data_IF_121251530256
#
_entry.id   IF_121251530256
#
_cell.length_a   1.000
_cell.length_b   1.000
_cell.length_c   1.000
_cell.angle_alpha   90.00
_cell.angle_beta   90.00
_cell.angle_gamma   90.00
#
_symmetry.space_group_name_H-M   'P 1'
#
loop_
_entity.id
_entity.type
_entity.pdbx_description
1 polymer ?
#
# COMPACT_ATOMS: atom_id res chain seq x y z
N UNK A 1 -18.88 30.22 16.27
CA UNK A 1 -18.32 29.76 15.67
C UNK A 1 -18.28 29.65 15.43
N UNK A 2 -17.99 29.18 14.75
CA UNK A 2 -17.65 28.59 14.81
C UNK A 2 -17.24 27.75 14.37
N UNK A 3 -16.97 28.14 14.64
CA UNK A 3 -16.28 27.37 14.32
C UNK A 3 -16.10 26.68 14.72
N UNK A 4 -16.54 26.28 14.88
CA UNK A 4 -16.03 25.57 14.40
C UNK A 4 -16.40 24.84 14.12
N UNK A 5 -15.76 24.99 13.77
CA UNK A 5 -16.39 24.42 12.95
C UNK A 5 -15.51 24.31 12.07
N UNK A 6 -14.69 23.94 11.91
CA UNK A 6 -13.73 23.89 11.50
C UNK A 6 -12.89 22.62 11.75
N UNK A 7 -13.40 23.13 12.59
CA UNK A 7 -12.13 22.38 12.67
C UNK A 7 -12.28 20.78 12.50
N UNK A 8 -13.08 20.59 12.71
CA UNK A 8 -13.52 19.59 11.88
C UNK A 8 -13.17 19.26 11.28
N UNK A 9 -13.12 19.82 10.84
CA UNK A 9 -12.99 19.78 9.54
C UNK A 9 -11.94 18.97 9.58
N UNK A 10 -10.76 19.82 9.38
CA UNK A 10 -9.90 18.92 9.22
C UNK A 10 -9.83 17.71 9.79
N UNK A 11 -10.13 17.25 10.60
CA UNK A 11 -9.87 16.26 10.64
C UNK A 11 -10.28 14.88 9.46
N UNK A 12 -11.38 15.40 9.81
CA UNK A 12 -11.74 14.47 8.69
C UNK A 12 -10.59 13.72 7.62
N UNK A 13 -10.89 14.60 7.19
CA UNK A 13 -10.31 14.01 6.23
C UNK A 13 -8.97 13.11 6.06
N UNK A 14 -8.42 13.68 6.60
CA UNK A 14 -7.37 12.73 6.73
C UNK A 14 -7.42 11.67 7.06
N UNK A 15 -8.43 11.14 7.27
CA UNK A 15 -8.47 10.45 7.85
C UNK A 15 -7.73 9.48 6.79
N UNK A 16 -7.08 8.83 7.06
CA UNK A 16 -6.35 7.80 5.88
C UNK A 16 -7.44 6.89 5.86
N UNK A 17 -7.45 6.72 4.73
CA UNK A 17 -8.66 5.85 4.03
C UNK A 17 -8.28 4.46 4.76
N UNK A 18 -9.54 4.33 5.28
CA UNK A 18 -9.38 3.33 6.15
C UNK A 18 -10.23 1.98 4.72
N UNK A 19 -9.64 0.71 4.41
CA UNK A 19 -10.52 0.08 3.69
C UNK A 19 -11.34 -0.56 4.09
N UNK A 20 -12.42 -0.61 3.05
CA UNK A 20 -13.48 -1.27 3.76
C UNK A 20 -13.12 -2.57 3.45
N UNK A 21 -12.30 -3.46 3.68
CA UNK A 21 -12.15 -4.76 3.73
C UNK A 21 -10.73 -5.17 3.94
N UNK A 22 -9.99 -5.94 4.46
CA UNK A 22 -8.94 -5.89 4.60
C UNK A 22 -8.04 -6.20 3.51
N UNK A 23 -7.21 -5.63 3.24
CA UNK A 23 -6.35 -6.04 2.18
C UNK A 23 -5.80 -7.23 1.74
N UNK A 24 -6.36 -8.38 0.82
CA UNK A 24 -5.97 -9.26 0.72
C UNK A 24 -5.18 -9.70 -0.86
N UNK A 25 -4.25 -10.03 -0.67
CA UNK A 25 -2.83 -10.25 -1.67
C UNK A 25 -2.80 -11.44 -1.70
N UNK A 26 -2.62 -11.65 -3.32
CA UNK A 26 -2.03 -12.76 -3.76
C UNK A 26 -0.98 -13.24 -2.81
N UNK A 27 -0.45 -14.69 -3.30
CA UNK A 27 0.68 -15.35 -3.10
C UNK A 27 2.38 -13.95 -3.47
N UNK A 28 1.58 -14.09 -4.10
CA UNK A 28 2.97 -12.83 -5.79
C UNK A 28 2.73 -11.73 -5.23
N UNK A 29 1.54 -11.06 -4.60
CA UNK A 29 1.84 -9.71 -3.91
C UNK A 29 2.09 -9.19 -2.79
N UNK A 30 2.40 -10.80 -2.21
CA UNK A 30 2.55 -10.62 -1.13
C UNK A 30 4.00 -10.48 -0.78
N UNK A 31 4.57 -11.03 -2.15
CA UNK A 31 6.39 -10.92 -2.34
C UNK A 31 6.66 -9.77 -2.82
N UNK A 32 5.68 -9.24 -3.35
CA UNK A 32 6.60 -8.09 -3.88
C UNK A 32 6.18 -6.77 -2.95
N UNK A 33 5.17 -7.05 -2.02
CA UNK A 33 4.63 -6.30 -1.00
C UNK A 33 6.16 -6.16 0.28
N UNK A 34 6.26 -7.51 0.35
CA UNK A 34 7.31 -7.42 1.65
C UNK A 34 8.54 -7.06 1.41
N UNK A 35 9.01 -7.06 0.00
CA UNK A 35 10.39 -6.50 -0.75
C UNK A 35 10.18 -5.27 -0.53
N UNK A 36 9.05 -4.83 -0.83
CA UNK A 36 8.95 -3.55 -0.44
C UNK A 36 8.94 -2.38 0.55
N UNK A 37 8.76 -3.30 1.39
CA UNK A 37 8.58 -3.20 2.66
C UNK A 37 10.03 -2.93 3.22
N UNK A 38 10.28 -4.13 2.82
CA UNK A 38 11.92 -4.12 3.36
C UNK A 38 13.23 -3.42 2.82
N UNK A 39 12.23 -2.40 1.52
CA UNK A 39 13.16 -1.42 0.83
C UNK A 39 13.99 -1.17 -0.04
N UNK A 40 13.45 -2.61 -0.88
CA UNK A 40 13.99 -2.83 -2.48
C UNK A 40 13.40 -1.82 -2.84
N UNK A 41 14.01 -1.78 -3.90
CA UNK A 41 13.27 -1.17 -5.19
C UNK A 41 12.79 -1.82 -6.23
N UNK A 42 12.31 -1.67 -7.48
CA UNK A 42 11.60 -1.67 -8.31
C UNK A 42 12.62 -3.30 -9.06
N UNK A 43 14.13 -2.37 -9.32
CA UNK A 43 15.06 -3.54 -9.88
C UNK A 43 15.45 -4.38 -9.09
N UNK A 44 15.56 -4.62 -7.86
CA UNK A 44 15.94 -5.43 -6.84
C UNK A 44 14.65 -6.31 -6.58
N UNK A 45 13.50 -6.12 -6.51
CA UNK A 45 12.31 -7.19 -6.48
C UNK A 45 12.44 -7.60 -7.87
N UNK A 46 12.79 -6.87 -9.07
CA UNK A 46 12.28 -7.64 -10.11
C UNK A 46 13.75 -8.89 -10.34
N UNK A 47 14.67 -8.10 -10.21
CA UNK A 47 16.33 -9.27 -10.23
C UNK A 47 15.60 -10.05 -9.00
N UNK A 48 15.49 -10.38 -8.13
CA UNK A 48 14.77 -11.38 -6.77
C UNK A 48 13.88 -12.28 -7.45
N UNK A 49 13.07 -11.63 -8.04
CA UNK A 49 11.62 -12.64 -8.64
C UNK A 49 11.76 -13.61 -10.27
N UNK A 50 13.26 -12.67 -10.44
CA UNK A 50 13.31 -12.99 -12.12
C UNK A 50 12.10 -12.08 -12.88
N UNK A 51 11.97 -11.17 -12.59
CA UNK A 51 10.90 -10.68 -13.75
C UNK A 51 11.31 -9.21 -14.14
N UNK A 52 10.97 -8.91 -15.38
CA UNK A 52 11.50 -7.27 -15.23
C UNK A 52 10.87 -6.40 -15.14
N UNK A 53 11.73 -5.29 -14.52
CA UNK A 53 11.12 -4.02 -13.91
C UNK A 53 9.87 -3.23 -14.03
N UNK A 54 9.35 -3.76 -15.58
CA UNK A 54 8.08 -3.57 -16.11
C UNK A 54 7.11 -3.94 -15.04
N UNK A 55 6.94 -5.02 -15.48
CA UNK A 55 6.50 -5.99 -14.79
C UNK A 55 6.09 -5.97 -13.34
N UNK A 56 7.25 -5.37 -12.82
CA UNK A 56 7.07 -5.38 -11.12
C UNK A 56 6.34 -3.65 -10.92
N UNK A 57 6.90 -3.03 -11.88
CA UNK A 57 5.69 -1.61 -11.65
C UNK A 57 4.38 -1.99 -11.83
N UNK A 58 4.03 -2.94 -13.00
CA UNK A 58 2.83 -3.15 -13.46
C UNK A 58 2.12 -3.71 -12.27
N UNK A 59 2.45 -4.53 -11.38
CA UNK A 59 2.15 -5.18 -10.52
C UNK A 59 1.85 -4.34 -8.83
N UNK A 60 3.18 -3.58 -8.85
CA UNK A 60 2.53 -2.57 -7.95
C UNK A 60 1.14 -1.44 -8.22
N UNK A 61 1.33 -0.79 -9.57
CA UNK A 61 0.13 -0.24 -9.71
C UNK A 61 -0.87 -1.09 -9.43
N UNK A 62 -1.33 -2.33 -9.32
CA UNK A 62 -2.95 -3.26 -9.23
C UNK A 62 -2.41 -3.03 -7.79
N UNK A 63 -1.87 -3.42 -7.12
CA UNK A 63 -1.52 -3.31 -5.37
C UNK A 63 -1.45 -2.04 -5.31
N UNK A 64 -1.33 -1.12 -5.41
CA UNK A 64 -1.79 0.16 -4.99
C UNK A 64 -3.58 0.48 -5.48
N UNK A 65 -4.21 -0.07 -6.54
CA UNK A 65 -5.16 0.53 -6.60
C UNK A 65 -6.17 -0.46 -5.60
N UNK A 66 -5.32 -1.52 -5.33
CA UNK A 66 -6.55 -3.04 -4.38
C UNK A 66 -6.40 -2.08 -2.88
N UNK A 67 -5.37 -1.63 -2.73
CA UNK A 67 -5.03 -1.30 -1.07
C UNK A 67 -5.16 0.38 -1.32
N UNK A 68 -5.89 1.15 -2.35
CA UNK A 68 -6.64 2.05 -2.06
C UNK A 68 -5.55 3.42 -2.10
N UNK A 69 -4.46 3.40 -2.36
CA UNK A 69 -2.91 4.00 -1.87
C UNK A 69 -2.51 4.81 -3.83
N UNK A 70 -2.09 5.85 -3.47
CA UNK A 70 -1.42 6.36 -4.73
C UNK A 70 0.41 6.17 -4.45
N UNK A 71 0.51 6.03 -3.61
CA UNK A 71 2.20 6.10 -3.71
C UNK A 71 2.70 4.83 -3.29
N UNK A 72 4.19 4.82 -3.17
CA UNK A 72 4.71 3.70 -2.35
C UNK A 72 4.90 3.40 -0.83
N UNK A 73 5.18 5.00 -0.69
CA UNK A 73 5.19 4.91 0.77
C UNK A 73 3.48 4.81 1.90
N UNK A 74 2.81 5.50 1.22
CA UNK A 74 1.28 5.25 1.09
C UNK A 74 0.93 3.62 1.56
N UNK A 75 1.68 2.88 0.44
CA UNK A 75 1.50 1.06 0.11
C UNK A 75 2.14 0.98 1.61
N UNK A 76 3.23 1.07 1.70
CA UNK A 76 4.29 0.85 2.96
C UNK A 76 3.28 1.23 4.18
N UNK A 77 2.95 2.32 4.22
CA UNK A 77 2.21 2.38 5.78
C UNK A 77 0.67 1.55 5.84
N UNK A 78 0.50 1.89 4.56
CA UNK A 78 -0.69 0.94 5.25
C UNK A 78 -0.49 -0.72 5.76
N UNK A 79 0.47 -1.26 4.95
CA UNK A 79 0.81 -3.09 5.01
C UNK A 79 1.32 -2.74 6.53
N UNK A 80 1.83 -1.96 7.11
CA UNK A 80 2.69 -1.86 8.17
C UNK A 80 1.40 -2.17 9.25
N UNK A 81 0.56 -0.82 8.77
CA UNK A 81 -0.45 -0.65 9.99
C UNK A 81 -1.29 -1.55 9.75
N UNK A 82 -1.84 -2.55 8.93
CA UNK A 82 -2.82 -3.76 9.23
C UNK A 82 -1.98 -5.00 8.86
N UNK A 83 -0.76 -4.68 9.32
CA UNK A 83 0.03 -6.20 9.10
C UNK A 83 0.17 -6.47 7.59
N UNK A 84 1.34 -7.24 7.54
CA UNK A 84 0.73 -8.21 5.97
C UNK A 84 0.22 -9.34 6.09
N UNK A 85 -1.27 -9.33 5.21
CA UNK A 85 -2.09 -10.35 5.39
C UNK A 85 -1.71 -11.51 5.40
N UNK A 86 -2.04 -12.43 5.57
CA UNK A 86 -1.61 -13.56 5.91
C UNK A 86 -2.67 -13.99 6.00
N UNK A 87 -3.41 -14.76 4.73
CA UNK A 87 -4.51 -15.04 5.16
C UNK A 87 -4.34 -16.22 5.29
N UNK A 88 -4.15 -16.97 6.56
CA UNK A 88 -4.61 -17.60 6.93
C UNK A 88 -5.31 -17.53 7.61
#
# INVERSE_FOLDING_TARGET
MDMTTHAEIASAPVETPKPARPLFLTPRERQVVQFLVDGCSNDDIAARLRLRPQTVKNQLTRIYTKAGVSSRVQLAVAVLRQGLTDPR
#
